data_IF_137249487258
#
_entry.id   IF_137249487258
#
_cell.length_a   1.000
_cell.length_b   1.000
_cell.length_c   1.000
_cell.angle_alpha   90.00
_cell.angle_beta   90.00
_cell.angle_gamma   90.00
#
_symmetry.space_group_name_H-M   'P 1'
#
loop_
_entity.id
_entity.type
_entity.pdbx_description
1 polymer ?
#
# COMPACT_ATOMS: atom_id res chain seq x y z
N UNK A 1 -18.05 9.31 -3.74
CA UNK A 1 -16.36 10.21 -4.29
C UNK A 1 -16.00 10.66 -2.57
N UNK A 2 -15.22 9.84 -1.59
CA UNK A 2 -14.45 10.32 -1.06
C UNK A 2 -13.95 11.41 -0.89
N UNK A 3 -13.90 12.54 -0.79
CA UNK A 3 -12.90 13.67 -0.35
C UNK A 3 -11.84 13.45 0.37
N UNK A 4 -10.57 13.52 -0.64
CA UNK A 4 -9.48 13.50 0.20
C UNK A 4 -9.50 14.85 0.42
N UNK A 5 -9.01 14.68 1.63
CA UNK A 5 -8.92 16.11 2.51
C UNK A 5 -7.36 16.74 2.16
N UNK A 6 -6.89 17.17 1.90
CA UNK A 6 -5.26 17.32 1.50
C UNK A 6 -4.17 17.11 2.39
N UNK A 7 -4.67 16.93 3.62
CA UNK A 7 -4.06 16.78 4.85
C UNK A 7 -3.49 15.17 4.92
N UNK A 8 -4.43 14.40 4.39
CA UNK A 8 -3.98 12.78 4.32
C UNK A 8 -3.87 11.78 2.97
N UNK A 9 -3.09 11.22 3.08
CA UNK A 9 -2.82 10.58 2.20
C UNK A 9 -3.73 9.69 1.46
N UNK A 10 -4.74 8.93 2.71
CA UNK A 10 -5.43 8.24 2.43
C UNK A 10 -6.63 8.39 3.47
N UNK A 11 -7.66 7.76 3.05
CA UNK A 11 -9.14 7.73 4.21
C UNK A 11 -9.47 6.49 4.22
N UNK A 12 -9.69 5.76 5.22
CA UNK A 12 -10.01 4.12 5.67
C UNK A 12 -11.16 4.33 6.09
N UNK A 13 -12.31 3.31 5.59
CA UNK A 13 -13.34 3.76 6.60
C UNK A 13 -13.05 2.43 7.90
N UNK A 14 -13.68 2.92 9.30
CA UNK A 14 -13.55 2.11 9.94
C UNK A 14 -14.59 2.22 11.22
N UNK A 15 -14.55 1.39 12.51
CA UNK A 15 -16.12 1.39 13.55
C UNK A 15 -14.66 1.73 14.94
N UNK A 16 -15.02 2.45 15.49
CA UNK A 16 -14.64 2.82 17.20
C UNK A 16 -16.03 2.61 17.83
N UNK A 17 -15.83 1.39 19.13
CA UNK A 17 -16.54 1.22 19.84
C UNK A 17 -18.02 1.24 19.07
N UNK A 18 -18.01 0.53 17.83
CA UNK A 18 -18.89 0.43 16.91
C UNK A 18 -19.98 1.51 16.35
N UNK A 19 -19.24 2.44 16.30
CA UNK A 19 -19.10 4.02 15.47
C UNK A 19 -19.17 4.13 14.42
N UNK A 20 -19.26 4.30 13.91
CA UNK A 20 -18.56 4.47 11.90
C UNK A 20 -17.82 5.61 12.30
N UNK A 21 -16.47 5.41 11.67
CA UNK A 21 -15.54 6.89 11.45
C UNK A 21 -14.79 6.61 9.99
N UNK A 22 -14.21 7.44 10.07
CA UNK A 22 -12.85 7.35 9.06
C UNK A 22 -11.83 7.29 9.40
N UNK A 23 -10.64 6.63 9.38
CA UNK A 23 -9.33 6.83 9.58
C UNK A 23 -8.56 7.55 8.41
N UNK A 24 -8.03 9.16 8.72
CA UNK A 24 -7.30 9.49 8.09
C UNK A 24 -5.80 8.93 8.12
N UNK A 25 -5.16 8.64 7.11
CA UNK A 25 -3.97 8.42 7.29
C UNK A 25 -2.99 9.47 7.01
N UNK A 26 -2.38 10.41 7.54
CA UNK A 26 -1.49 11.16 7.67
C UNK A 26 -0.07 11.23 6.92
N UNK A 27 0.83 9.78 7.58
CA UNK A 27 2.16 9.34 7.05
C UNK A 27 2.27 8.07 7.09
N UNK A 28 2.32 7.05 6.18
CA UNK A 28 2.70 5.68 6.40
C UNK A 28 4.24 5.47 5.35
N UNK A 29 4.95 4.63 6.43
CA UNK A 29 6.61 4.33 6.10
C UNK A 29 6.18 3.02 6.28
N UNK A 30 6.97 1.98 5.11
CA UNK A 30 7.12 0.48 5.21
C UNK A 30 8.43 0.10 4.91
N UNK A 31 8.94 -0.24 5.66
CA UNK A 31 10.40 -0.61 5.47
C UNK A 31 10.51 -2.27 5.43
N UNK A 32 10.58 -2.76 4.45
CA UNK A 32 10.70 -4.14 4.47
C UNK A 32 11.85 -5.15 5.08
N UNK A 33 11.67 -6.08 5.90
CA UNK A 33 12.97 -7.07 6.11
C UNK A 33 14.33 -6.95 5.55
N UNK A 34 15.41 -6.62 5.53
CA UNK A 34 16.80 -7.17 4.89
C UNK A 34 16.91 -8.36 4.99
N UNK A 35 17.07 -8.89 3.90
CA UNK A 35 17.50 -10.27 3.22
C UNK A 35 18.65 -10.76 2.96
N UNK A 36 19.42 -9.84 3.64
CA UNK A 36 21.16 -10.46 3.60
C UNK A 36 21.42 -10.64 5.55
N UNK A 37 22.71 -10.57 5.29
CA UNK A 37 23.54 -10.56 6.60
C UNK A 37 22.85 -9.81 7.74
N UNK A 38 22.94 -10.32 8.72
CA UNK A 38 22.38 -8.89 10.07
C UNK A 38 23.80 -8.21 10.18
N UNK A 39 24.61 -8.64 9.78
CA UNK A 39 26.54 -7.85 9.99
C UNK A 39 26.47 -6.58 9.30
N UNK A 40 25.32 -6.67 7.90
CA UNK A 40 25.41 -5.54 6.65
C UNK A 40 24.60 -4.58 7.15
N UNK A 41 23.21 -4.57 8.34
CA UNK A 41 22.30 -4.13 8.57
C UNK A 41 22.72 -2.82 9.60
N UNK A 42 22.20 -1.40 9.30
CA UNK A 42 22.69 -0.47 10.04
C UNK A 42 21.97 -0.50 11.67
N UNK A 43 20.89 -0.87 11.09
CA UNK A 43 20.46 -1.09 12.85
C UNK A 43 19.43 -2.46 12.77
N UNK A 44 19.54 -3.02 14.13
CA UNK A 44 18.36 -4.21 14.00
C UNK A 44 16.95 -4.23 13.78
N UNK A 45 16.41 -2.66 13.72
CA UNK A 45 15.10 -2.82 12.76
C UNK A 45 14.66 -2.67 11.88
N UNK A 46 15.75 -2.05 11.07
CA UNK A 46 15.67 -2.47 9.51
C UNK A 46 16.37 -4.02 8.92
N UNK A 47 16.30 -4.88 10.01
CA UNK A 47 16.66 -5.99 9.79
C UNK A 47 15.80 -6.89 9.64
N UNK A 48 14.58 -6.62 10.37
CA UNK A 48 13.35 -7.39 10.78
C UNK A 48 12.63 -6.40 10.28
N UNK A 49 12.52 -5.33 9.60
CA UNK A 49 11.78 -4.18 8.63
C UNK A 49 10.78 -3.87 9.88
N UNK A 50 10.36 -2.85 9.43
CA UNK A 50 9.54 -1.63 10.84
C UNK A 50 7.95 -0.98 9.87
N UNK A 51 6.94 -0.97 10.17
CA UNK A 51 6.14 -0.13 9.81
C UNK A 51 5.50 0.88 10.70
N UNK A 52 5.54 2.58 10.53
CA UNK A 52 5.22 3.55 11.37
C UNK A 52 4.22 4.09 10.37
N UNK A 53 3.31 4.75 10.97
CA UNK A 53 1.60 4.88 10.51
C UNK A 53 1.53 6.04 11.05
N UNK A 54 1.26 7.18 10.83
CA UNK A 54 0.86 8.44 11.47
C UNK A 54 -1.01 8.96 11.27
N UNK A 55 -1.94 9.03 12.43
CA UNK A 55 -3.04 8.50 11.49
C UNK A 55 -4.00 9.39 12.67
N UNK A 56 -5.08 10.28 12.32
CA UNK A 56 -6.00 10.41 12.93
C UNK A 56 -7.48 10.09 12.50
N UNK A 57 -8.19 10.30 13.73
CA UNK A 57 -10.00 9.63 13.44
C UNK A 57 -10.86 10.67 13.04
N UNK A 58 -11.25 10.93 12.30
CA UNK A 58 -12.44 11.84 11.56
C UNK A 58 -13.93 10.91 11.60
N UNK A 59 -14.85 11.82 11.44
CA UNK A 59 -15.91 11.74 11.50
C UNK A 59 -16.45 11.09 10.40
N UNK A 60 -17.91 10.56 9.42
CA UNK A 60 -17.90 10.18 8.50
C UNK A 60 -18.18 11.56 7.27
N UNK A 61 -17.83 12.86 7.62
CA UNK A 61 -17.34 13.75 6.75
C UNK A 61 -16.15 14.03 6.59
N UNK A 62 -15.02 13.15 6.97
CA UNK A 62 -13.43 13.65 7.24
C UNK A 62 -13.29 15.05 7.92
N UNK A 63 -14.00 15.01 8.75
CA UNK A 63 -13.40 16.45 9.64
C UNK A 63 -13.23 15.44 11.44
N UNK A 64 -11.84 16.09 11.93
CA UNK A 64 -11.65 15.56 12.99
C UNK A 64 -12.72 15.74 14.70
N UNK A 65 -12.68 13.85 14.81
CA UNK A 65 -13.34 13.91 15.73
C UNK A 65 -12.72 13.99 17.26
N UNK A 66 -12.57 14.24 17.78
CA UNK A 66 -11.27 14.59 19.02
C UNK A 66 -12.44 13.67 20.39
N UNK A 67 -13.76 13.77 20.42
CA UNK A 67 -14.51 12.68 20.97
C UNK A 67 -14.65 11.05 20.65
N UNK A 68 -14.21 10.82 19.73
CA UNK A 68 -13.94 9.50 19.37
C UNK A 68 -12.46 9.15 19.64
N UNK A 69 -11.59 10.11 19.34
CA UNK A 69 -10.39 9.55 20.00
C UNK A 69 -10.18 9.17 21.19
N UNK A 70 -11.03 9.59 22.38
CA UNK A 70 -11.26 9.24 23.65
C UNK A 70 -12.02 7.94 23.97
N UNK A 71 -11.96 7.66 23.25
CA UNK A 71 -13.37 6.16 23.30
C UNK A 71 -11.93 4.91 22.78
N UNK A 72 -11.25 5.34 21.98
CA UNK A 72 -9.94 4.23 21.50
C UNK A 72 -9.13 3.78 22.68
N UNK A 73 -9.61 2.11 22.71
CA UNK A 73 -9.01 1.76 23.49
C UNK A 73 -7.83 1.34 22.83
N UNK A 74 -6.13 0.49 23.60
CA UNK A 74 -4.86 -0.23 23.39
C UNK A 74 -5.19 -1.12 21.86
N UNK A 75 -6.81 -1.93 22.02
CA UNK A 75 -6.97 -2.97 21.24
C UNK A 75 -7.67 -2.35 19.78
N UNK A 76 -8.25 -1.10 19.90
CA UNK A 76 -8.67 -0.36 18.13
C UNK A 76 -7.31 0.24 18.51
N UNK A 77 -6.63 0.49 18.59
CA UNK A 77 -5.33 1.36 18.05
C UNK A 77 -4.81 0.09 17.50
N UNK A 78 -4.58 -1.31 17.91
CA UNK A 78 -3.71 -2.24 17.23
C UNK A 78 -4.56 -2.65 16.18
N UNK A 79 -5.73 -2.68 16.57
CA UNK A 79 -6.54 -2.66 15.20
C UNK A 79 -6.76 -1.93 14.01
N UNK A 80 -6.66 -0.78 14.10
CA UNK A 80 -6.21 0.51 13.54
C UNK A 80 -4.87 0.05 12.53
N UNK A 81 -4.08 0.02 13.38
CA UNK A 81 -2.48 -0.33 12.81
C UNK A 81 -2.57 -1.07 12.12
N UNK A 82 -3.21 -2.46 12.46
CA UNK A 82 -2.84 -3.80 11.27
C UNK A 82 -4.05 -3.21 9.92
N UNK A 83 -4.95 -2.79 9.97
CA UNK A 83 -6.30 -2.26 8.97
C UNK A 83 -4.97 -1.08 8.10
N UNK A 84 -4.41 -0.28 8.71
CA UNK A 84 -3.79 0.56 7.87
C UNK A 84 -2.67 -0.07 7.02
N UNK A 85 -1.94 -1.32 7.63
CA UNK A 85 -0.51 -1.82 7.44
C UNK A 85 -1.49 -2.77 6.11
N UNK A 86 -2.50 -3.34 6.36
CA UNK A 86 -3.25 -4.56 5.25
C UNK A 86 -3.62 -3.57 3.99
N UNK A 87 -3.94 -2.41 4.68
CA UNK A 87 -4.57 -1.44 3.36
C UNK A 87 -3.51 -0.97 2.00
N UNK A 88 -2.08 -0.64 2.96
CA UNK A 88 -1.29 -0.40 1.96
C UNK A 88 -0.27 -1.51 1.59
N UNK A 89 -0.40 -2.56 2.25
CA UNK A 89 -0.20 -3.54 1.62
C UNK A 89 -0.86 -4.72 0.10
N UNK A 90 -1.96 -4.17 0.49
CA UNK A 90 -2.25 -4.77 -0.62
C UNK A 90 -2.47 -3.91 -1.73
N UNK A 91 -2.12 -2.52 -2.09
CA UNK A 91 -1.86 -1.57 -2.89
C UNK A 91 -0.74 -1.72 -3.61
N UNK A 92 0.47 -2.11 -2.65
CA UNK A 92 1.79 -2.66 -2.93
C UNK A 92 1.82 -3.99 -3.74
N UNK A 93 0.40 -4.64 -3.14
CA UNK A 93 1.01 -5.83 -4.04
C UNK A 93 0.39 -5.92 -5.30
N UNK A 94 -0.98 -5.07 -5.53
CA UNK A 94 -1.45 -4.73 -7.02
C UNK A 94 -0.82 -4.21 -7.50
N UNK A 95 0.30 -3.08 -7.49
CA UNK A 95 1.18 -2.39 -7.89
C UNK A 95 1.80 -3.15 -8.49
N UNK A 96 2.53 -4.54 -7.93
CA UNK A 96 3.61 -5.28 -8.11
C UNK A 96 2.68 -6.26 -9.35
N UNK A 97 1.81 -6.62 -9.21
CA UNK A 97 1.13 -7.17 -9.91
C UNK A 97 1.08 -6.94 -11.61
N UNK A 98 0.58 -5.61 -11.82
CA UNK A 98 0.16 -4.96 -12.58
C UNK A 98 1.85 -4.84 -13.34
N UNK A 99 2.78 -4.16 -12.92
CA UNK A 99 3.79 -4.00 -13.38
C UNK A 99 4.46 -5.51 -13.83
N UNK A 100 4.10 -6.32 -13.34
CA UNK A 100 4.41 -7.85 -13.66
C UNK A 100 3.72 -7.92 -15.42
N UNK A 101 2.61 -8.00 -14.88
CA UNK A 101 1.61 -8.06 -16.41
C UNK A 101 2.35 -7.34 -17.13
N UNK A 102 2.54 -5.98 -17.15
CA UNK A 102 3.27 -4.86 -18.29
C UNK A 102 4.15 -5.56 -18.89
N UNK A 103 5.35 -6.31 -17.89
CA UNK A 103 6.42 -6.66 -18.31
C UNK A 103 5.91 -8.04 -19.06
N UNK A 104 5.37 -8.45 -18.82
CA UNK A 104 5.03 -10.05 -19.33
C UNK A 104 4.47 -9.21 -20.57
N UNK A 105 3.75 -8.38 -21.03
CA UNK A 105 2.76 -8.29 -22.25
C UNK A 105 4.13 -7.63 -23.29
N UNK A 106 4.64 -6.74 -22.96
CA UNK A 106 5.85 -6.05 -23.70
C UNK A 106 6.90 -7.03 -24.21
N UNK A 107 7.06 -8.10 -22.87
CA UNK A 107 7.75 -9.26 -23.56
C UNK A 107 7.56 -9.95 -24.77
N UNK A 108 6.16 -10.51 -24.80
CA UNK A 108 5.41 -11.39 -25.62
C UNK A 108 5.03 -10.17 -26.73
N UNK A 109 4.68 -9.19 -26.87
CA UNK A 109 4.84 -8.32 -28.25
C UNK A 109 6.23 -8.19 -28.71
N UNK A 110 7.43 -7.98 -27.78
CA UNK A 110 8.34 -7.94 -29.01
C UNK A 110 8.93 -9.81 -29.73
N UNK A 111 8.49 -10.90 -28.59
CA UNK A 111 8.34 -11.89 -29.24
C UNK A 111 7.36 -12.50 -30.47
N UNK A 112 6.48 -11.79 -30.42
CA UNK A 112 5.48 -11.63 -31.90
C UNK A 112 5.79 -10.73 -33.08
N UNK A 113 6.41 -9.40 -32.76
CA UNK A 113 7.68 -8.57 -33.49
C UNK A 113 8.75 -9.68 -33.83
N UNK A 114 9.52 -10.03 -33.55
CA UNK A 114 10.59 -10.95 -33.79
C UNK A 114 10.13 -11.95 -34.96
N UNK A 115 9.10 -12.66 -34.43
CA UNK A 115 8.94 -13.97 -35.44
C UNK A 115 8.02 -13.76 -36.61
N UNK A 116 7.38 -12.38 -36.25
CA UNK A 116 7.01 -11.70 -37.95
C UNK A 116 7.87 -11.28 -38.66
N UNK A 117 9.20 -10.46 -38.25
CA UNK A 117 10.36 -10.31 -39.13
C UNK A 117 10.90 -11.43 -39.55
N UNK A 118 11.41 -13.08 -38.61
CA UNK A 118 11.94 -14.10 -39.56
C UNK A 118 10.58 -14.75 -40.18
N UNK A 119 9.77 -14.57 -40.46
CA UNK A 119 8.60 -15.17 -41.21
C UNK A 119 8.25 -13.75 -42.24
N UNK A 120 8.40 -13.31 -42.22
CA UNK A 120 9.17 -11.81 -43.38
C UNK A 120 10.55 -12.36 -44.46
N UNK A 121 11.33 -12.41 -43.60
CA UNK A 121 12.75 -12.64 -44.09
C UNK A 121 12.95 -14.02 -44.89
N UNK A 122 11.86 -14.93 -44.37
CA UNK A 122 11.98 -16.12 -44.78
C UNK A 122 11.19 -16.65 -46.08
N UNK A 123 10.02 -15.83 -46.17
CA UNK A 123 8.40 -15.92 -46.89
C UNK A 123 8.46 -15.05 -47.86
N UNK A 124 8.87 -13.99 -47.81
CA UNK A 124 9.20 -13.10 -48.82
C UNK A 124 7.88 -12.37 -48.88
N UNK A 125 7.51 -11.78 -48.07
CA UNK A 125 6.21 -10.51 -47.67
C UNK A 125 6.55 -9.43 -48.31
#
# INVERSE_FOLDING_TARGET
MAQVNPQYIETIPARIAGIPCLIGVESYTHAPSFRGSPWKCDSADDYWGWTEAEWEVLDQRGRPAPWLQRKISQKDEDAISEMIDHHFAEERRQDRYEREIDRAMDASERELDRAMDLYEARFGL
#
